data_IF_008879966921
#
_entry.id   IF_008879966921
#
_cell.length_a   1.000
_cell.length_b   1.000
_cell.length_c   1.000
_cell.angle_alpha   90.00
_cell.angle_beta   90.00
_cell.angle_gamma   90.00
#
_symmetry.space_group_name_H-M   'P 1'
#
loop_
_entity.id
_entity.type
_entity.pdbx_description
1 polymer ?
#
# COMPACT_ATOMS: atom_id res chain seq x y z
N UNK A 1 1.12 13.76 -12.83
CA UNK A 1 0.72 13.43 -11.56
C UNK A 1 1.40 13.04 -10.47
N UNK A 2 1.86 13.43 -9.78
CA UNK A 2 3.19 12.65 -9.01
C UNK A 2 2.51 11.70 -7.80
N UNK A 3 3.18 10.70 -7.66
CA UNK A 3 2.83 9.89 -6.25
C UNK A 3 3.83 9.98 -4.96
N UNK A 4 3.67 9.48 -4.38
CA UNK A 4 4.24 9.00 -2.82
C UNK A 4 3.71 7.43 -2.93
N UNK A 5 4.62 6.76 -3.07
CA UNK A 5 4.22 4.96 -2.57
C UNK A 5 5.09 4.55 -1.35
N UNK A 6 4.33 4.07 -0.50
CA UNK A 6 4.99 3.79 0.61
C UNK A 6 4.55 2.31 1.44
N UNK A 7 5.04 0.93 1.03
CA UNK A 7 5.48 -0.12 0.76
C UNK A 7 6.15 -0.73 2.25
N UNK A 8 4.51 -1.21 3.03
CA UNK A 8 4.86 -2.00 3.99
C UNK A 8 5.59 -2.71 4.03
N UNK A 9 6.90 -2.97 4.59
CA UNK A 9 8.19 -3.79 4.44
C UNK A 9 8.31 -4.70 5.77
N UNK A 10 8.76 -5.86 5.90
CA UNK A 10 9.53 -6.49 6.98
C UNK A 10 10.86 -7.51 6.14
N UNK A 11 12.01 -7.51 6.23
CA UNK A 11 12.90 -8.22 6.25
C UNK A 11 13.22 -9.56 6.92
N UNK A 12 12.34 -9.92 7.93
CA UNK A 12 11.97 -10.97 8.97
C UNK A 12 11.72 -12.44 8.25
N UNK A 13 11.77 -12.46 7.10
CA UNK A 13 11.21 -13.45 5.84
C UNK A 13 11.84 -13.70 4.70
N UNK A 14 12.78 -14.17 4.41
CA UNK A 14 13.92 -14.45 2.69
C UNK A 14 12.58 -13.78 1.57
N UNK A 15 11.31 -14.65 1.94
CA UNK A 15 10.62 -14.48 1.01
C UNK A 15 10.17 -12.48 0.29
N UNK A 16 9.79 -12.13 1.74
CA UNK A 16 9.81 -10.58 1.46
C UNK A 16 10.96 -9.88 1.13
N UNK A 17 12.14 -9.96 1.08
CA UNK A 17 12.89 -9.76 0.72
C UNK A 17 13.34 -9.96 -0.61
N UNK A 18 12.55 -11.04 -1.27
CA UNK A 18 12.41 -11.11 -2.43
C UNK A 18 11.66 -10.69 -3.19
N UNK A 19 10.45 -10.34 -2.73
CA UNK A 19 9.44 -9.81 -3.00
C UNK A 19 9.90 -8.33 -3.23
N UNK A 20 10.62 -7.74 -1.87
CA UNK A 20 11.39 -6.23 -2.55
C UNK A 20 12.16 -6.04 -3.59
N UNK A 21 13.17 -6.80 -3.82
CA UNK A 21 13.99 -6.69 -4.96
C UNK A 21 13.26 -7.16 -6.53
N UNK A 22 12.16 -7.94 -6.52
CA UNK A 22 11.41 -7.38 -7.52
C UNK A 22 10.28 -6.38 -7.89
N UNK A 23 9.93 -5.82 -6.28
CA UNK A 23 9.30 -4.64 -6.73
C UNK A 23 9.69 -3.35 -6.89
N UNK A 24 10.81 -3.11 -6.01
CA UNK A 24 12.33 -2.32 -6.17
C UNK A 24 12.72 -2.25 -7.58
N UNK A 25 12.69 -3.11 -8.67
CA UNK A 25 13.07 -3.02 -9.43
C UNK A 25 11.94 -2.25 -10.78
N UNK A 26 11.10 -3.05 -10.17
CA UNK A 26 10.20 -2.82 -11.68
C UNK A 26 9.31 -0.88 -11.17
N UNK A 27 9.47 -0.50 -9.70
CA UNK A 27 9.11 0.81 -9.41
C UNK A 27 9.89 2.00 -9.58
N UNK A 28 11.49 1.47 -9.88
CA UNK A 28 12.36 2.26 -10.42
C UNK A 28 11.84 2.52 -12.11
N UNK A 29 10.95 2.07 -12.54
CA UNK A 29 10.37 2.01 -13.61
C UNK A 29 9.61 3.54 -14.35
N UNK A 30 9.04 4.42 -13.13
CA UNK A 30 8.23 5.55 -13.18
C UNK A 30 8.67 6.69 -12.35
N UNK A 31 9.02 7.52 -13.10
CA UNK A 31 9.70 8.61 -13.04
C UNK A 31 8.37 10.01 -12.32
N UNK A 32 7.59 9.93 -12.29
CA UNK A 32 6.46 10.13 -11.18
C UNK A 32 5.99 9.58 -10.13
N UNK A 33 6.53 8.59 -9.75
CA UNK A 33 6.40 7.63 -8.87
C UNK A 33 7.86 7.60 -7.91
N UNK A 34 7.64 8.29 -6.58
CA UNK A 34 8.47 7.74 -5.41
C UNK A 34 8.33 7.10 -4.60
N UNK A 35 8.43 5.40 -4.60
CA UNK A 35 8.85 4.41 -4.03
C UNK A 35 9.44 4.04 -2.67
N UNK A 36 9.40 4.29 -1.85
CA UNK A 36 10.20 3.57 -0.16
C UNK A 36 9.49 2.46 0.60
N UNK A 37 10.13 1.36 0.99
CA UNK A 37 9.95 0.48 1.48
C UNK A 37 9.99 0.46 3.44
N UNK A 38 9.14 0.71 3.85
CA UNK A 38 9.51 1.05 5.39
C UNK A 38 9.48 -0.43 6.24
N UNK A 39 9.84 -0.32 7.22
CA UNK A 39 10.43 -1.62 8.28
C UNK A 39 10.78 -1.12 9.52
N UNK A 40 10.21 -1.78 10.09
CA UNK A 40 11.27 -1.86 11.63
C UNK A 40 12.52 -1.96 11.47
N UNK A 41 13.93 -1.65 12.15
CA UNK A 41 15.05 -1.91 12.28
C UNK A 41 15.48 -1.64 14.26
N UNK A 42 15.99 -2.47 14.80
CA UNK A 42 16.38 -2.67 16.41
C UNK A 42 17.67 -2.12 16.64
N UNK A 43 18.57 -2.16 15.13
CA UNK A 43 19.92 -1.70 15.25
C UNK A 43 20.54 -0.48 14.50
N UNK A 44 19.31 0.27 13.84
CA UNK A 44 19.64 1.72 13.76
C UNK A 44 20.12 2.74 15.13
N UNK A 45 20.85 3.93 14.56
CA UNK A 45 21.08 4.46 16.17
C UNK A 45 20.32 5.70 16.46
N UNK A 46 19.38 6.22 14.88
CA UNK A 46 18.45 7.31 14.69
C UNK A 46 17.14 6.78 15.65
N UNK A 47 16.19 7.29 15.17
CA UNK A 47 14.50 7.23 15.57
C UNK A 47 14.25 6.60 13.90
N UNK A 48 15.06 7.12 12.92
CA UNK A 48 14.39 6.70 11.37
C UNK A 48 15.62 7.42 10.37
N UNK A 49 16.55 5.91 9.86
CA UNK A 49 17.09 6.13 8.37
C UNK A 49 17.12 5.96 7.02
N UNK A 50 17.20 6.64 6.40
CA UNK A 50 16.83 6.40 5.06
C UNK A 50 17.84 5.56 4.14
N UNK A 51 18.04 4.59 3.70
CA UNK A 51 19.13 3.23 3.23
C UNK A 51 18.41 3.40 1.89
N UNK A 52 18.55 4.28 0.38
CA UNK A 52 18.41 4.18 -0.97
C UNK A 52 16.90 3.64 -0.58
N UNK A 53 16.12 2.66 -0.97
CA UNK A 53 14.82 2.87 -1.16
C UNK A 53 13.97 2.35 0.03
N UNK A 54 14.90 1.96 1.31
CA UNK A 54 14.26 1.41 2.41
C UNK A 54 14.39 2.59 3.00
N UNK A 55 12.91 2.48 4.02
CA UNK A 55 13.16 3.44 5.40
C UNK A 55 13.14 2.62 6.34
N UNK A 56 14.15 2.96 7.32
CA UNK A 56 14.33 1.89 9.02
C UNK A 56 13.87 3.05 9.70
N UNK A 57 12.70 2.19 10.34
CA UNK A 57 12.11 2.65 11.88
C UNK A 57 13.10 2.18 12.85
N UNK A 58 13.40 3.03 14.13
CA UNK A 58 13.77 1.83 15.28
C UNK A 58 12.23 1.14 15.98
N UNK A 59 13.02 0.40 16.09
CA UNK A 59 11.50 -0.83 16.92
C UNK A 59 11.53 -2.35 16.10
N UNK A 60 10.68 -2.62 16.81
CA UNK A 60 10.86 -4.10 16.72
C UNK A 60 9.62 -4.32 15.60
N UNK A 61 9.14 -5.33 14.73
CA UNK A 61 8.25 -6.30 13.84
C UNK A 61 7.27 -6.61 14.80
N UNK A 62 6.05 -6.06 14.56
CA UNK A 62 4.71 -6.42 15.51
C UNK A 62 3.59 -6.46 14.60
N UNK A 63 2.38 -7.10 14.87
CA UNK A 63 1.13 -7.12 14.14
C UNK A 63 0.36 -5.67 14.56
N UNK A 64 -0.46 -6.07 15.62
CA UNK A 64 -0.99 -5.08 16.33
C UNK A 64 -0.41 -4.25 17.54
N UNK A 65 0.34 -2.85 17.74
CA UNK A 65 0.02 -1.91 17.40
C UNK A 65 0.91 -1.71 16.25
N UNK A 66 2.28 -2.67 15.93
CA UNK A 66 3.43 -1.82 15.27
C UNK A 66 3.06 -2.00 13.72
N UNK A 67 2.37 -2.53 12.78
CA UNK A 67 1.71 -2.34 11.70
C UNK A 67 1.63 -0.71 11.48
N UNK A 68 0.81 -0.31 12.66
CA UNK A 68 -0.12 0.94 12.52
C UNK A 68 1.07 2.18 13.02
N UNK A 69 1.55 1.64 14.14
CA UNK A 69 2.65 2.82 14.52
C UNK A 69 3.68 2.77 13.48
N UNK A 70 4.11 1.81 12.89
CA UNK A 70 5.45 2.15 11.84
C UNK A 70 4.76 2.64 10.56
N UNK A 71 3.39 2.25 10.22
CA UNK A 71 2.61 3.39 9.14
C UNK A 71 2.96 4.62 9.37
N UNK A 72 2.58 5.04 10.65
CA UNK A 72 2.18 6.39 11.31
C UNK A 72 3.95 7.01 10.76
N UNK A 73 4.87 6.75 11.79
CA UNK A 73 6.23 6.88 11.26
C UNK A 73 6.47 7.59 9.73
N UNK A 74 6.58 6.41 9.34
CA UNK A 74 6.73 6.13 7.72
C UNK A 74 5.87 7.62 7.10
N UNK A 75 4.27 8.09 7.04
CA UNK A 75 3.69 8.96 7.11
C UNK A 75 4.35 10.49 8.04
N UNK A 76 4.59 10.13 8.90
CA UNK A 76 5.28 11.33 9.56
C UNK A 76 6.78 12.06 9.37
N UNK A 77 7.49 10.99 8.47
CA UNK A 77 8.67 11.10 8.17
C UNK A 77 8.69 12.22 6.77
N UNK A 78 7.55 12.25 6.26
CA UNK A 78 7.21 13.13 5.08
C UNK A 78 6.73 14.00 5.53
N UNK A 79 6.07 14.29 5.93
CA UNK A 79 5.35 15.67 6.63
C UNK A 79 6.31 16.42 7.30
N UNK A 80 7.27 16.00 8.25
CA UNK A 80 7.88 16.47 9.10
C UNK A 80 9.08 17.26 8.45
N UNK A 81 9.57 16.58 7.42
CA UNK A 81 10.70 17.22 6.72
C UNK A 81 10.00 18.21 4.91
N UNK A 82 8.85 17.97 5.16
CA UNK A 82 8.18 18.69 4.21
C UNK A 82 8.03 18.37 2.70
N UNK A 83 8.28 16.74 2.66
CA UNK A 83 8.67 16.52 1.14
C UNK A 83 6.83 15.80 0.77
N UNK A 84 6.18 15.69 1.26
CA UNK A 84 4.69 15.64 1.00
C UNK A 84 4.32 16.53 0.12
N UNK A 85 4.73 17.84 -0.02
CA UNK A 85 3.96 18.60 -0.74
C UNK A 85 4.44 18.33 -2.20
N UNK A 86 5.48 18.08 -2.70
CA UNK A 86 6.30 17.07 -3.73
C UNK A 86 4.41 16.33 -4.41
N UNK A 87 3.94 15.58 -3.73
CA UNK A 87 3.12 14.60 -4.43
C UNK A 87 1.76 15.15 -4.03
N UNK A 88 1.27 14.58 -4.90
CA UNK A 88 -0.83 15.05 -5.28
C UNK A 88 -1.10 13.97 -4.38
N UNK A 89 -0.72 12.39 -4.54
CA UNK A 89 -1.21 11.39 -4.09
C UNK A 89 -0.41 10.64 -2.82
N UNK A 90 -0.91 10.07 -1.90
CA UNK A 90 0.10 9.26 -0.99
C UNK A 90 -0.37 7.93 -1.02
N UNK A 91 0.02 7.04 -1.00
CA UNK A 91 -0.18 5.63 -1.00
C UNK A 91 0.33 4.41 -0.29
N UNK A 92 -0.19 3.85 0.82
CA UNK A 92 -0.18 2.77 1.67
C UNK A 92 -0.29 1.25 0.82
N UNK A 93 0.90 0.73 0.41
CA UNK A 93 0.82 -0.62 -0.31
C UNK A 93 1.28 -1.81 0.56
N UNK A 94 1.20 -2.60 -0.07
CA UNK A 94 1.64 -3.74 1.11
C UNK A 94 2.91 -4.36 -0.28
N UNK A 95 4.19 -5.47 0.66
CA UNK A 95 5.00 -5.33 0.05
C UNK A 95 4.48 -6.75 -0.99
N UNK A 96 3.25 -7.67 -1.00
CA UNK A 96 3.27 -8.63 -1.67
C UNK A 96 1.86 -8.42 -2.86
N UNK A 97 1.56 -7.05 -2.81
CA UNK A 97 0.92 -6.34 -3.95
C UNK A 97 1.60 -5.32 -5.04
N UNK A 98 1.30 -5.65 -6.44
CA UNK A 98 1.84 -5.00 -7.72
C UNK A 98 0.64 -3.96 -7.77
N UNK A 99 1.44 -2.76 -7.71
CA UNK A 99 0.83 -1.60 -8.55
C UNK A 99 0.94 -1.02 -9.79
N UNK A 100 -0.23 -1.01 -10.28
CA UNK A 100 -0.04 -0.94 -12.02
C UNK A 100 -0.18 0.96 -11.69
N UNK A 101 1.05 1.39 -11.64
CA UNK A 101 0.83 2.84 -11.51
C UNK A 101 0.55 3.56 -12.86
N UNK A 102 0.62 3.05 -14.18
CA UNK A 102 0.36 3.61 -15.12
C UNK A 102 -1.69 3.84 -15.57
N UNK A 103 -2.15 2.95 -15.03
CA UNK A 103 -3.87 2.42 -15.24
C UNK A 103 -3.89 3.45 -13.91
N UNK A 104 -3.56 3.65 -12.58
CA UNK A 104 -3.80 4.08 -11.66
C UNK A 104 -3.63 5.17 -11.38
N UNK A 105 -2.87 6.00 -12.23
CA UNK A 105 -2.67 7.59 -12.81
C UNK A 105 -3.75 7.82 -13.62
N UNK A 106 -3.67 7.29 -14.71
CA UNK A 106 -5.33 7.78 -15.55
C UNK A 106 -6.29 7.73 -14.82
N UNK A 107 -6.94 6.47 -14.04
CA UNK A 107 -7.92 6.41 -13.02
C UNK A 107 -8.02 7.74 -11.80
N UNK A 108 -6.83 8.18 -11.59
CA UNK A 108 -6.97 9.46 -10.58
C UNK A 108 -6.92 10.98 -11.39
N UNK A 109 -6.59 11.03 -12.01
CA UNK A 109 -6.89 11.72 -13.27
C UNK A 109 -8.15 11.65 -13.55
N UNK A 110 -8.62 10.88 -14.03
CA UNK A 110 -10.23 11.08 -14.04
C UNK A 110 -11.36 11.22 -13.09
N UNK A 111 -10.89 10.57 -12.21
CA UNK A 111 -11.90 10.65 -11.06
C UNK A 111 -11.04 10.86 -9.86
N UNK A 112 -10.44 12.21 -9.40
CA UNK A 112 -9.98 12.40 -8.36
C UNK A 112 -10.58 12.26 -6.82
N UNK A 113 -10.32 11.95 -5.82
CA UNK A 113 -10.87 11.09 -4.93
C UNK A 113 -9.70 11.66 -3.53
N UNK A 114 -10.57 11.54 -2.19
CA UNK A 114 -9.66 11.92 -0.93
C UNK A 114 -9.33 10.77 -0.47
N UNK A 115 -9.92 9.91 -0.24
CA UNK A 115 -9.99 8.28 0.51
C UNK A 115 -10.21 7.29 -0.36
N UNK A 116 -9.06 6.61 -0.82
CA UNK A 116 -10.19 5.62 -1.81
C UNK A 116 -8.64 4.26 -1.47
N UNK A 117 -9.91 3.14 -2.12
CA UNK A 117 -8.96 1.75 -2.06
C UNK A 117 -9.66 0.93 -3.74
N UNK A 118 -8.52 0.67 -3.88
CA UNK A 118 -8.73 -0.34 -5.68
C UNK A 118 -9.54 -1.56 -5.15
N UNK A 119 -10.58 -1.16 -4.79
CA UNK A 119 -11.67 -2.56 -5.15
C UNK A 119 -11.49 -3.44 -4.13
N UNK A 120 -11.12 -3.65 -3.16
CA UNK A 120 -10.80 -4.36 -2.35
C UNK A 120 -11.47 -3.50 -0.99
N UNK A 121 -12.58 -3.27 -0.71
CA UNK A 121 -13.19 -2.47 0.18
C UNK A 121 -14.07 -3.92 0.61
N UNK A 122 -13.58 -3.86 2.16
CA UNK A 122 -13.81 -4.32 3.40
C UNK A 122 -14.96 -4.05 3.94
N UNK A 123 -15.86 -4.45 4.79
CA UNK A 123 -17.07 -3.99 5.47
C UNK A 123 -16.31 -4.78 7.61
N UNK A 124 -16.72 -3.78 7.94
CA UNK A 124 -16.65 -4.09 9.29
C UNK A 124 -17.63 -3.37 10.55
N UNK A 125 -18.03 -4.40 11.47
CA UNK A 125 -19.08 -3.16 12.46
C UNK A 125 -18.35 -2.96 13.67
N UNK A 126 -18.68 -1.54 14.14
CA UNK A 126 -17.42 -1.40 15.05
C UNK A 126 -18.76 -0.50 15.77
N UNK A 127 -18.88 -0.58 16.99
CA UNK A 127 -20.27 -0.10 17.83
C UNK A 127 -21.29 0.04 17.67
N UNK A 128 -22.08 -0.80 16.76
CA UNK A 128 -23.11 -1.30 15.80
C UNK A 128 -23.35 -0.12 14.64
N UNK A 129 -21.69 -0.08 13.96
CA UNK A 129 -21.99 0.93 12.87
C UNK A 129 -20.91 0.10 11.55
N UNK A 130 -21.23 -0.23 10.92
CA UNK A 130 -20.71 -0.13 9.59
C UNK A 130 -20.04 0.19 8.80
N UNK A 131 -18.19 -0.07 8.85
CA UNK A 131 -17.28 1.21 8.66
C UNK A 131 -17.01 0.21 6.91
N UNK A 132 -16.77 1.36 6.01
CA UNK A 132 -15.97 0.50 4.77
C UNK A 132 -14.70 0.79 4.75
N UNK A 133 -13.71 0.10 4.49
CA UNK A 133 -12.47 0.47 4.72
C UNK A 133 -11.67 -0.32 3.36
N UNK A 134 -10.62 0.79 2.77
CA UNK A 134 -9.62 0.24 1.62
C UNK A 134 -8.90 -1.02 2.86
N UNK A 135 -8.45 -2.24 2.43
CA UNK A 135 -7.93 -3.23 3.00
C UNK A 135 -6.46 -2.53 2.33
N UNK A 136 -5.34 -3.58 3.64
CA UNK A 136 -3.80 -3.10 3.29
C UNK A 136 -3.66 -3.60 1.85
N UNK A 137 -4.37 -4.04 1.12
CA UNK A 137 -3.62 -3.81 -0.09
C UNK A 137 -3.12 -2.64 -0.68
N UNK A 138 -3.74 -1.77 -0.53
CA UNK A 138 -3.64 -0.56 -0.86
C UNK A 138 -4.06 0.50 -0.08
N UNK A 139 -3.72 1.60 0.25
CA UNK A 139 -4.69 2.56 0.95
C UNK A 139 -4.26 3.96 0.42
N UNK A 140 -5.01 4.47 -0.68
CA UNK A 140 -4.70 5.60 -1.43
C UNK A 140 -5.46 6.87 -0.63
N UNK A 141 -4.62 7.60 -0.65
CA UNK A 141 -4.80 9.26 -0.28
C UNK A 141 -4.77 10.28 -1.20
N UNK A 142 -5.69 11.24 -1.20
CA UNK A 142 -5.02 12.39 -1.69
C UNK A 142 -3.93 13.51 -0.96
N UNK A 143 -2.98 14.45 -1.09
CA UNK A 143 -2.48 14.98 -0.79
C UNK A 143 -3.40 15.80 0.56
N UNK A 144 -4.42 16.41 0.46
CA UNK A 144 -5.83 16.40 1.59
C UNK A 144 -5.69 15.48 2.46
N UNK A 145 -5.95 14.34 2.09
CA UNK A 145 -6.89 13.30 2.96
C UNK A 145 -5.53 12.62 3.83
N UNK A 146 -4.31 12.90 3.20
CA UNK A 146 -3.08 12.73 3.74
C UNK A 146 -2.86 13.42 5.29
N UNK A 147 -3.11 14.79 4.64
CA UNK A 147 -2.46 15.80 5.90
C UNK A 147 -3.88 15.79 6.83
N UNK A 148 -5.27 15.59 6.54
CA UNK A 148 -6.02 15.31 7.33
C UNK A 148 -5.41 14.09 8.32
N UNK A 149 -5.31 13.03 7.70
CA UNK A 149 -4.90 12.27 8.42
C UNK A 149 -3.83 12.42 9.87
N UNK A 150 -2.36 12.66 9.12
CA UNK A 150 -1.45 13.05 9.82
C UNK A 150 -1.37 14.65 10.99
N UNK A 151 -2.20 15.09 10.64
CA UNK A 151 -2.56 16.37 11.44
C UNK A 151 -3.25 15.60 12.67
N UNK A 152 -4.03 14.45 12.47
CA UNK A 152 -5.00 14.11 13.87
C UNK A 152 -4.35 12.53 13.73
N UNK A 153 -3.41 12.32 13.92
CA UNK A 153 -2.69 10.77 14.37
C UNK A 153 -3.12 9.91 15.39
N UNK A 154 -3.77 11.54 16.36
CA UNK A 154 -4.18 11.22 18.23
C UNK A 154 -5.26 10.76 17.95
N UNK A 155 -6.06 10.97 16.91
CA UNK A 155 -7.63 9.89 16.80
C UNK A 155 -7.15 8.79 16.31
N UNK A 156 -6.42 8.52 16.16
CA UNK A 156 -6.25 6.85 15.38
C UNK A 156 -6.55 5.46 16.55
N UNK A 157 -7.20 5.05 16.39
CA UNK A 157 -7.47 3.75 17.53
C UNK A 157 -6.13 2.61 17.39
N UNK A 158 -5.15 2.74 18.17
CA UNK A 158 -4.06 1.62 18.62
C UNK A 158 -4.72 0.76 18.97
N UNK A 159 -5.54 0.10 18.70
CA UNK A 159 -6.30 -1.06 19.08
C UNK A 159 -6.33 -1.97 17.81
N UNK A 160 -6.39 -0.80 16.96
CA UNK A 160 -6.34 -1.98 15.46
C UNK A 160 -5.85 -1.84 14.24
N UNK A 161 -5.53 -2.56 13.54
CA UNK A 161 -4.85 -3.02 12.43
C UNK A 161 -4.45 -1.47 11.64
N UNK A 162 -3.97 -0.98 11.09
CA UNK A 162 -3.72 -0.07 10.21
C UNK A 162 -4.51 0.71 9.23
N UNK A 163 -5.07 -0.49 8.72
CA UNK A 163 -6.01 -0.24 7.22
C UNK A 163 -7.68 0.00 8.32
N UNK A 164 -7.92 -0.76 9.17
CA UNK A 164 -9.12 -0.60 9.75
C UNK A 164 -8.95 0.69 11.04
N UNK A 165 -7.86 0.89 11.38
CA UNK A 165 -7.72 2.30 12.11
C UNK A 165 -7.96 3.09 11.00
N UNK A 166 -7.37 3.61 10.29
CA UNK A 166 -7.23 4.51 8.94
C UNK A 166 -8.92 4.76 8.65
N UNK A 167 -9.47 3.79 8.50
CA UNK A 167 -11.15 3.49 8.12
C UNK A 167 -12.01 4.45 8.67
N UNK A 168 -11.62 4.03 10.17
CA UNK A 168 -12.61 3.87 11.44
C UNK A 168 -12.37 6.01 11.89
N UNK A 169 -10.79 6.45 11.48
CA UNK A 169 -10.76 7.65 11.62
C UNK A 169 -11.47 8.26 10.26
N UNK A 170 -11.36 8.31 9.32
CA UNK A 170 -11.83 8.77 8.14
C UNK A 170 -13.59 8.67 8.16
N UNK A 171 -14.04 7.87 8.82
CA UNK A 171 -15.51 7.72 8.91
C UNK A 171 -16.30 8.41 9.76
N UNK A 172 -15.34 8.43 10.95
CA UNK A 172 -15.94 9.72 12.09
C UNK A 172 -15.68 11.19 11.66
N UNK A 173 -14.80 11.35 10.64
CA UNK A 173 -14.84 12.60 9.89
C UNK A 173 -15.78 12.91 8.66
N UNK A 174 -16.77 11.75 8.54
CA UNK A 174 -17.73 11.87 7.68
C UNK A 174 -16.95 11.89 5.73
N UNK A 175 -15.80 11.33 6.04
CA UNK A 175 -15.18 10.97 4.28
C UNK A 175 -15.20 9.58 4.04
N UNK A 176 -15.98 9.21 3.55
CA UNK A 176 -16.60 8.41 2.72
C UNK A 176 -15.03 7.61 1.36
N UNK A 177 -15.17 6.32 1.76
CA UNK A 177 -14.32 5.99 0.98
C UNK A 177 -14.95 5.78 -0.49
N UNK A 178 -13.63 6.08 -1.12
CA UNK A 178 -14.52 5.99 -2.89
C UNK A 178 -14.24 4.37 -3.68
N UNK A 179 -14.83 3.59 -3.83
CA UNK A 179 -14.34 2.95 -4.59
C UNK A 179 -14.27 3.15 -6.30
N UNK A 180 -12.88 3.10 -6.95
CA UNK A 180 -12.90 3.68 -8.09
C UNK A 180 -13.12 2.47 -9.25
N UNK A 181 -13.41 1.29 -8.90
CA UNK A 181 -13.55 0.33 -10.07
C UNK A 181 -14.55 -0.58 -9.32
N UNK A 182 -15.58 -0.99 -9.91
CA UNK A 182 -16.41 -2.15 -9.69
C UNK A 182 -15.85 -2.81 -9.52
N UNK A 183 -16.27 -3.75 -8.34
CA UNK A 183 -16.04 -5.51 -8.30
C UNK A 183 -16.05 -5.90 -9.52
N UNK A 184 -14.67 -6.77 -9.49
CA UNK A 184 -14.84 -7.16 -11.36
C UNK A 184 -14.63 -6.34 -12.31
N UNK A 185 -14.16 -5.38 -12.18
CA UNK A 185 -13.84 -3.88 -13.20
C UNK A 185 -12.21 -3.59 -12.88
N UNK A 186 -11.05 -3.88 -13.21
CA UNK A 186 -10.41 -3.49 -13.27
C UNK A 186 -9.62 -3.56 -12.49
N UNK A 187 -10.27 -3.71 -10.51
CA UNK A 187 -9.85 -3.00 -9.33
C UNK A 187 -8.55 -3.88 -9.00
N UNK A 188 -8.69 -5.30 -8.28
CA UNK A 188 -7.79 -6.17 -7.74
C UNK A 188 -7.83 -7.52 -8.22
N UNK A 189 -6.83 -8.34 -9.03
CA UNK A 189 -6.16 -9.73 -9.21
C UNK A 189 -6.08 -10.17 -7.95
N UNK A 190 -7.06 -11.15 -7.69
CA UNK A 190 -6.01 -11.80 -6.48
C UNK A 190 -5.21 -13.14 -6.92
N UNK A 191 -3.99 -13.40 -6.80
CA UNK A 191 -2.83 -14.49 -7.00
C UNK A 191 -3.05 -15.39 -6.07
N UNK A 192 -3.81 -16.54 -5.63
CA UNK A 192 -3.81 -17.44 -4.90
C UNK A 192 -2.83 -18.47 -4.86
N UNK A 193 -2.23 -18.56 -6.15
CA UNK A 193 -2.13 -20.33 -6.18
C UNK A 193 -0.79 -19.64 -7.62
N UNK A 194 -0.11 -20.55 -7.72
CA UNK A 194 0.94 -20.63 -8.84
C UNK A 194 0.28 -20.55 -10.08
N UNK A 195 0.56 -19.51 -10.70
CA UNK A 195 0.27 -19.21 -12.24
C UNK A 195 1.31 -19.55 -13.42
N UNK A 196 0.76 -20.28 -14.83
CA UNK A 196 2.22 -20.45 -15.56
C UNK A 196 2.07 -18.98 -16.64
N UNK A 197 3.16 -18.91 -16.94
CA UNK A 197 3.34 -17.57 -17.53
C UNK A 197 2.81 -16.94 -18.81
N UNK A 198 1.53 -18.16 -19.11
CA UNK A 198 0.28 -17.35 -19.94
C UNK A 198 -0.58 -17.16 -19.24
N UNK A 199 -0.73 -17.53 -18.29
CA UNK A 199 -1.91 -17.24 -16.92
C UNK A 199 -1.31 -15.76 -16.73
N UNK A 200 -0.30 -15.58 -16.36
CA UNK A 200 0.20 -14.07 -16.26
C UNK A 200 0.01 -13.33 -16.82
N UNK A 201 0.27 -13.55 -18.60
CA UNK A 201 0.44 -12.34 -19.46
C UNK A 201 -1.30 -12.13 -19.65
N UNK A 202 -2.13 -13.24 -19.63
CA UNK A 202 -3.38 -13.22 -19.56
C UNK A 202 -4.28 -11.64 -18.46
N UNK A 203 -3.29 -12.37 -17.02
CA UNK A 203 -4.14 -11.94 -15.92
C UNK A 203 -3.50 -10.15 -16.42
N UNK A 204 -2.72 -9.67 -16.98
CA UNK A 204 -1.84 -8.28 -16.70
C UNK A 204 -2.88 -7.62 -18.27
N UNK A 205 -3.29 -8.64 -19.44
CA UNK A 205 -3.98 -7.90 -20.50
C UNK A 205 -5.62 -7.26 -19.53
N UNK A 206 -5.80 -7.99 -18.90
CA UNK A 206 -7.19 -7.97 -18.36
C UNK A 206 -7.25 -6.82 -17.48
N UNK A 207 -6.11 -5.62 -17.64
CA UNK A 207 -5.78 -4.37 -16.63
C UNK A 207 -6.43 -4.11 -15.39
N UNK A 208 -5.90 -4.91 -14.38
CA UNK A 208 -5.98 -5.05 -12.82
C UNK A 208 -5.00 -3.39 -12.33
N UNK A 209 -5.80 -2.21 -11.61
CA UNK A 209 -4.93 -1.64 -10.82
C UNK A 209 -4.10 -1.87 -9.49
N UNK A 210 -4.50 -3.11 -8.95
CA UNK A 210 -3.40 -3.95 -8.41
C UNK A 210 -3.32 -5.36 -8.48
N UNK A 211 -1.82 -6.37 -8.23
CA UNK A 211 -2.24 -7.22 -8.27
C UNK A 211 -1.92 -7.97 -6.81
N UNK A 212 -2.51 -8.53 -6.02
CA UNK A 212 -2.70 -9.47 -4.98
C UNK A 212 -1.97 -10.70 -4.68
N UNK A 213 -0.96 -10.75 -4.94
CA UNK A 213 -0.06 -11.91 -4.81
C UNK A 213 -0.32 -12.84 -3.18
N UNK A 214 -0.68 -13.48 -2.70
CA UNK A 214 -1.16 -14.37 -1.32
C UNK A 214 -1.59 -15.63 -1.59
N UNK A 215 -0.82 -16.48 -1.35
CA UNK A 215 -0.42 -17.82 -1.79
C UNK A 215 -0.35 -18.47 -0.42
N UNK A 216 -1.69 -19.27 0.04
CA UNK A 216 -1.43 -19.73 1.82
C UNK A 216 -0.64 -20.81 1.75
N UNK A 217 -0.59 -21.67 0.53
CA UNK A 217 -0.39 -23.02 1.22
C UNK A 217 1.05 -23.16 1.10
N UNK A 218 1.75 -22.15 -0.45
CA UNK A 218 3.39 -21.89 -0.38
C UNK A 218 3.68 -20.01 -0.86
N UNK A 219 4.11 -19.52 -0.23
CA UNK A 219 4.58 -18.00 0.05
C UNK A 219 5.58 -18.08 -1.25
N UNK A 220 6.25 -18.75 -1.76
CA UNK A 220 7.16 -18.90 -2.90
C UNK A 220 7.04 -19.13 -4.46
N UNK A 221 5.36 -19.42 -4.22
CA UNK A 221 4.61 -19.04 -5.60
C UNK A 221 4.04 -17.11 -5.91
N UNK A 222 3.78 -16.63 -4.56
CA UNK A 222 3.61 -14.85 -4.68
C UNK A 222 4.93 -14.46 -5.50
N UNK A 223 6.52 -15.31 -4.94
CA UNK A 223 7.46 -14.32 -5.98
C UNK A 223 7.28 -14.51 -7.30
N UNK A 224 7.24 -16.15 -8.01
CA UNK A 224 7.28 -16.18 -9.27
C UNK A 224 6.09 -15.56 -10.00
N UNK A 225 4.92 -15.78 -9.41
CA UNK A 225 3.55 -15.26 -9.98
C UNK A 225 4.00 -13.26 -10.08
N UNK A 226 4.65 -12.71 -9.19
CA UNK A 226 5.07 -11.09 -9.59
C UNK A 226 6.16 -10.85 -10.45
N UNK A 227 7.15 -11.92 -10.09
CA UNK A 227 8.33 -11.73 -11.50
C UNK A 227 7.31 -11.89 -12.68
N UNK A 228 7.05 -13.40 -12.98
CA UNK A 228 6.21 -13.24 -14.60
C UNK A 228 5.07 -12.24 -14.22
N UNK A 229 4.29 -11.66 -13.38
CA UNK A 229 3.26 -10.17 -13.92
C UNK A 229 4.21 -9.05 -14.07
N UNK A 230 5.23 -8.74 -13.76
CA UNK A 230 5.79 -7.61 -13.85
C UNK A 230 6.65 -7.63 -14.90
N UNK A 231 6.79 -8.67 -15.76
CA UNK A 231 7.59 -8.89 -17.15
C UNK A 231 6.73 -8.49 -18.01
N UNK A 232 5.03 -8.86 -17.66
CA UNK A 232 3.96 -8.09 -18.76
C UNK A 232 3.97 -6.83 -18.48
N UNK A 233 4.24 -5.90 -17.20
CA UNK A 233 3.82 -4.57 -16.89
C UNK A 233 4.61 -3.55 -17.27
N UNK A 234 6.02 -4.33 -17.43
CA UNK A 234 7.33 -2.97 -18.50
C UNK A 234 7.04 -3.52 -19.42
#
# INVERSE_FOLDING_TARGET
>A
MKILNLVLYSDNYDIYVQMYEALSGYYKGFSDVSTYFYKYDENISGNIEITGDIINIKGRESYTPGILNKTIDAFMLFKNNGEYEKYDYIIRSNISSIVNFSLLSEQLELNPVEYYGSTNIGNIEIDNTNILFASGTNIIMSKKGYMTLVDNINLLNRALIDDLSIAVFFHKLNIKITNVGKAGENGIAFVSMLKDDLECKKLVSDKYLVYRNRSEDNRHYDVINMKNIIKYLT
#
